data_IF_316447716701
#
_entry.id   IF_316447716701
#
_cell.length_a   1.000
_cell.length_b   1.000
_cell.length_c   1.000
_cell.angle_alpha   90.00
_cell.angle_beta   90.00
_cell.angle_gamma   90.00
#
_symmetry.space_group_name_H-M   'P 1'
#
loop_
_entity.id
_entity.type
_entity.pdbx_description
1 polymer ?
#
# COMPACT_ATOMS: atom_id res chain seq x y z
N UNK A 1 -75.69 6.92 18.34
CA UNK A 1 -74.36 6.83 19.04
C UNK A 1 -73.18 6.54 19.00
N UNK A 2 -72.35 7.16 17.92
CA UNK A 2 -71.53 8.02 18.28
C UNK A 2 -70.27 7.85 19.38
N UNK A 3 -69.16 7.72 18.98
CA UNK A 3 -67.86 8.05 19.96
C UNK A 3 -66.97 7.49 19.41
N UNK A 4 -65.79 8.39 18.63
CA UNK A 4 -64.79 8.77 18.68
C UNK A 4 -63.47 7.87 19.58
N UNK A 5 -62.12 7.40 18.71
CA UNK A 5 -61.20 7.96 18.04
C UNK A 5 -59.83 7.28 18.18
N UNK A 6 -59.03 7.55 16.97
CA UNK A 6 -57.60 7.07 16.51
C UNK A 6 -56.95 7.85 18.03
N UNK A 7 -55.80 7.42 18.69
CA UNK A 7 -54.29 7.72 18.95
C UNK A 7 -53.41 7.01 17.96
N UNK A 8 -52.91 6.29 17.26
CA UNK A 8 -51.41 7.46 16.81
C UNK A 8 -50.47 6.69 17.95
N UNK A 9 -49.69 5.52 17.69
CA UNK A 9 -48.29 5.22 18.08
C UNK A 9 -47.64 5.14 16.58
N UNK A 10 -47.14 6.32 16.67
CA UNK A 10 -45.50 6.66 15.83
C UNK A 10 -44.41 5.88 16.85
N UNK A 11 -44.21 4.89 15.87
CA UNK A 11 -42.45 3.97 16.29
C UNK A 11 -41.74 4.86 15.71
N UNK A 12 -41.28 6.09 16.00
CA UNK A 12 -39.83 6.63 15.68
C UNK A 12 -38.74 5.76 16.32
N UNK A 13 -38.26 5.12 15.13
CA UNK A 13 -37.50 4.30 14.98
C UNK A 13 -36.04 5.32 14.72
N UNK A 14 -35.09 6.19 15.65
CA UNK A 14 -34.04 7.03 15.75
C UNK A 14 -33.09 6.16 15.24
N UNK A 15 -32.78 6.38 13.57
CA UNK A 15 -31.32 5.71 13.13
C UNK A 15 -30.15 6.19 13.77
N UNK A 16 -29.91 5.97 14.79
CA UNK A 16 -28.88 6.45 15.71
C UNK A 16 -27.55 6.09 14.75
N UNK A 17 -27.25 6.96 13.63
CA UNK A 17 -25.67 7.16 12.88
C UNK A 17 -24.58 7.26 14.47
N UNK A 18 -24.10 5.81 14.61
CA UNK A 18 -22.48 5.53 15.14
C UNK A 18 -21.31 6.08 14.26
N UNK A 19 -20.73 7.29 14.92
CA UNK A 19 -19.67 7.48 14.06
C UNK A 19 -18.60 6.12 14.32
N UNK A 20 -18.12 5.60 13.31
CA UNK A 20 -17.27 4.47 13.49
C UNK A 20 -15.78 5.39 13.77
N UNK A 21 -15.67 5.09 15.45
CA UNK A 21 -14.48 5.30 15.76
C UNK A 21 -13.76 4.62 15.91
N UNK A 22 -12.71 4.58 14.97
CA UNK A 22 -11.81 3.65 14.24
C UNK A 22 -10.26 4.37 15.63
N UNK A 23 -9.76 3.18 15.91
CA UNK A 23 -8.56 3.44 16.50
C UNK A 23 -7.55 4.85 16.28
N UNK A 24 -7.27 5.83 17.66
CA UNK A 24 -6.93 6.32 17.04
C UNK A 24 -5.38 5.67 17.13
N UNK A 25 -4.62 5.83 15.79
CA UNK A 25 -3.19 5.27 15.59
C UNK A 25 -2.16 6.40 15.76
N UNK A 26 -1.25 5.94 16.32
CA UNK A 26 -0.06 7.45 16.72
C UNK A 26 1.01 7.77 15.65
N UNK A 27 0.97 8.59 15.63
CA UNK A 27 1.88 9.74 14.62
C UNK A 27 3.02 8.65 13.79
N UNK A 28 2.60 8.17 12.43
CA UNK A 28 3.61 7.49 11.19
C UNK A 28 2.73 6.72 10.35
N UNK A 29 1.39 6.21 10.43
CA UNK A 29 0.91 5.56 9.40
C UNK A 29 1.45 5.88 7.79
N UNK A 30 0.94 6.91 7.73
CA UNK A 30 0.30 7.25 6.45
C UNK A 30 1.59 8.83 6.21
N UNK A 31 2.03 9.34 4.92
CA UNK A 31 2.58 10.63 4.22
C UNK A 31 1.54 11.67 5.23
N UNK A 32 1.99 12.72 4.92
CA UNK A 32 1.28 13.76 5.52
C UNK A 32 0.42 14.27 4.62
N UNK A 33 0.38 13.81 3.18
CA UNK A 33 -0.51 14.26 2.45
C UNK A 33 -1.18 12.82 2.18
N UNK A 34 -1.54 11.96 2.70
CA UNK A 34 -2.23 10.54 2.55
C UNK A 34 -3.91 10.61 1.96
N UNK A 35 -4.30 9.90 1.41
CA UNK A 35 -5.33 10.18 0.42
C UNK A 35 -6.47 9.43 1.54
N UNK A 36 -7.50 9.64 1.60
CA UNK A 36 -8.31 9.18 2.34
C UNK A 36 -8.53 7.85 1.89
N UNK A 37 -9.20 6.51 2.39
CA UNK A 37 -9.58 5.48 2.18
C UNK A 37 -7.75 4.73 1.78
N UNK A 38 -7.09 5.30 1.22
CA UNK A 38 -5.38 4.26 0.64
C UNK A 38 -4.99 3.97 1.68
N UNK A 39 -3.80 2.93 1.56
CA UNK A 39 -3.00 2.16 2.78
C UNK A 39 -1.55 2.90 2.26
N UNK A 40 -0.84 2.77 3.28
CA UNK A 40 0.77 3.13 2.69
C UNK A 40 1.01 2.27 3.45
N UNK A 41 2.89 2.22 2.95
CA UNK A 41 3.86 1.57 3.76
C UNK A 41 5.42 2.42 3.24
N UNK A 42 6.56 2.35 3.93
CA UNK A 42 7.78 3.16 4.27
C UNK A 42 8.36 1.59 3.40
N UNK A 43 9.04 2.10 2.29
CA UNK A 43 10.38 1.87 1.79
C UNK A 43 11.49 2.99 1.54
N UNK A 44 12.24 2.07 0.68
CA UNK A 44 13.30 2.89 -0.26
C UNK A 44 13.61 2.83 -1.58
N UNK A 45 13.47 3.74 -2.68
CA UNK A 45 13.78 3.76 -3.60
C UNK A 45 15.08 4.00 -4.23
N UNK A 46 15.73 3.05 -5.14
CA UNK A 46 17.27 3.63 -5.63
C UNK A 46 16.33 4.67 -6.43
N UNK A 47 17.41 5.85 -6.14
CA UNK A 47 17.40 7.31 -7.13
C UNK A 47 17.95 6.23 -8.62
N UNK A 48 17.63 6.40 -9.38
CA UNK A 48 18.46 6.38 -10.97
C UNK A 48 19.52 7.79 -10.68
N UNK A 49 20.62 6.68 -10.36
CA UNK A 49 22.14 7.25 -10.45
C UNK A 49 21.69 8.65 -12.51
N UNK A 50 21.63 9.31 -11.89
CA UNK A 50 21.66 9.95 -12.98
C UNK A 50 23.38 10.09 -13.84
N UNK A 51 22.99 9.56 -15.22
CA UNK A 51 23.53 8.88 -16.22
C UNK A 51 24.46 10.64 -16.63
N UNK A 52 25.29 10.86 -15.60
CA UNK A 52 25.59 11.98 -16.10
C UNK A 52 27.45 11.63 -17.64
N UNK A 53 26.71 11.33 -18.48
CA UNK A 53 27.14 11.31 -20.20
C UNK A 53 27.36 12.83 -20.08
N UNK A 54 28.97 13.56 -19.97
CA UNK A 54 28.77 14.51 -19.81
C UNK A 54 28.18 15.08 -21.70
N UNK A 55 27.52 15.77 -21.77
CA UNK A 55 27.06 15.98 -23.47
C UNK A 55 27.93 16.52 -24.37
N UNK A 56 29.34 17.31 -23.46
CA UNK A 56 30.39 17.89 -24.40
C UNK A 56 31.97 17.15 -23.36
N UNK A 57 32.67 17.38 -24.13
CA UNK A 57 34.02 16.15 -23.99
C UNK A 57 34.68 17.67 -22.97
N UNK A 58 34.15 18.82 -23.22
CA UNK A 58 34.97 19.64 -22.90
C UNK A 58 34.50 20.64 -21.59
N UNK A 59 33.23 19.96 -21.15
CA UNK A 59 32.59 20.29 -19.99
C UNK A 59 33.42 19.95 -18.83
N UNK A 60 33.81 20.92 -17.79
CA UNK A 60 33.56 20.37 -16.52
C UNK A 60 33.06 19.59 -15.66
N UNK A 61 33.44 18.76 -15.27
CA UNK A 61 32.93 17.87 -14.87
C UNK A 61 31.43 18.04 -14.14
N UNK A 62 30.01 17.60 -14.15
CA UNK A 62 28.71 18.20 -13.33
C UNK A 62 29.21 18.07 -11.81
N UNK A 63 28.99 19.15 -10.94
CA UNK A 63 29.73 19.45 -10.00
C UNK A 63 28.31 19.27 -8.82
N UNK A 64 28.44 17.92 -8.82
CA UNK A 64 27.38 17.00 -8.18
C UNK A 64 27.48 17.62 -6.43
N UNK A 65 26.44 18.66 -5.96
CA UNK A 65 26.89 19.33 -4.76
C UNK A 65 26.06 18.28 -4.17
N UNK A 66 27.29 18.17 -3.19
CA UNK A 66 26.27 17.15 -2.00
C UNK A 66 24.84 17.10 -1.36
N UNK A 67 24.34 18.65 -1.73
CA UNK A 67 22.70 18.92 -1.41
C UNK A 67 22.41 18.37 -2.54
N UNK A 68 22.69 17.50 -3.58
CA UNK A 68 21.90 17.14 -4.85
C UNK A 68 21.95 15.28 -3.83
N UNK A 69 22.53 14.95 -3.00
CA UNK A 69 22.58 13.51 -2.65
C UNK A 69 21.60 13.82 -1.24
N UNK A 70 20.32 14.60 -1.43
CA UNK A 70 19.27 14.33 -0.46
C UNK A 70 18.83 13.29 -0.59
N UNK A 71 19.67 12.25 0.37
CA UNK A 71 19.21 10.76 0.68
C UNK A 71 17.32 11.39 1.26
N UNK A 72 16.69 10.96 0.45
CA UNK A 72 14.82 10.94 0.60
C UNK A 72 14.55 9.46 1.13
N UNK A 73 16.01 8.74 2.40
CA UNK A 73 15.76 8.11 2.69
C UNK A 73 14.48 6.98 2.62
N UNK A 74 13.35 7.34 2.74
CA UNK A 74 12.16 6.61 3.29
C UNK A 74 10.88 7.79 2.15
N UNK A 75 10.85 6.84 1.46
CA UNK A 75 9.26 6.62 0.26
C UNK A 75 8.18 6.09 0.98
N UNK A 76 7.23 7.15 1.28
CA UNK A 76 6.13 6.48 1.75
C UNK A 76 5.16 6.35 0.04
N UNK A 77 4.82 4.89 0.06
CA UNK A 77 4.56 4.31 -1.03
C UNK A 77 2.72 3.75 -0.67
N UNK A 78 2.02 3.22 -1.78
CA UNK A 78 0.65 3.05 -1.58
C UNK A 78 0.65 1.33 -1.83
N UNK A 79 0.05 0.66 -0.64
CA UNK A 79 0.03 -1.00 -0.18
C UNK A 79 -1.44 -0.91 -0.20
N UNK A 80 -1.85 -2.49 -0.48
CA UNK A 80 -2.94 -3.21 0.02
C UNK A 80 -3.56 -3.33 0.87
N UNK A 81 -4.44 -2.43 1.39
CA UNK A 81 -5.51 -2.36 2.25
C UNK A 81 -5.05 -3.69 3.31
N UNK A 82 -5.83 -4.88 1.96
CA UNK A 82 -5.29 -6.21 2.61
C UNK A 82 -4.72 -6.93 3.02
N UNK A 83 -3.58 -6.45 2.66
CA UNK A 83 -2.06 -6.54 2.91
C UNK A 83 -1.60 -6.31 4.38
N UNK A 84 -2.18 -4.79 4.73
CA UNK A 84 -2.14 -4.39 5.61
C UNK A 84 -2.65 -4.57 7.02
N UNK A 85 -4.37 -5.09 6.65
CA UNK A 85 -4.88 -5.44 7.84
C UNK A 85 -4.82 -7.24 8.00
N UNK A 86 -3.66 -7.61 7.72
CA UNK A 86 -2.97 -8.73 7.75
C UNK A 86 -4.19 -9.96 6.99
N UNK A 87 -4.93 -9.92 6.07
CA UNK A 87 -5.57 -10.97 5.81
C UNK A 87 -4.83 -12.14 4.87
N UNK A 88 -4.90 -13.18 5.24
CA UNK A 88 -4.75 -14.43 5.10
C UNK A 88 -4.58 -14.61 3.67
N UNK A 89 -6.06 -14.92 3.38
CA UNK A 89 -6.57 -15.24 1.96
C UNK A 89 -6.11 -14.05 0.56
N UNK A 90 -5.59 -13.09 1.01
CA UNK A 90 -4.98 -11.98 0.00
C UNK A 90 -3.47 -12.39 0.72
N UNK A 91 -2.84 -12.78 1.14
CA UNK A 91 -1.51 -13.32 1.75
C UNK A 91 -1.22 -14.45 1.05
N UNK A 92 -1.77 -16.02 0.70
CA UNK A 92 -1.79 -16.69 -0.06
C UNK A 92 -2.26 -16.24 -1.48
N UNK A 93 -3.00 -15.18 -2.17
CA UNK A 93 -2.86 -15.17 -3.00
C UNK A 93 -1.63 -14.67 -3.55
N UNK A 94 -0.65 -13.46 -2.76
CA UNK A 94 0.39 -13.52 -2.68
C UNK A 94 1.39 -14.37 -3.14
N UNK A 95 1.37 -15.18 -1.94
CA UNK A 95 2.49 -16.41 -2.31
C UNK A 95 2.46 -17.10 -3.35
N UNK A 96 1.22 -17.45 -4.01
CA UNK A 96 0.95 -18.21 -5.40
C UNK A 96 1.04 -17.16 -6.46
N UNK A 97 0.93 -16.26 -6.26
CA UNK A 97 1.63 -15.19 -7.56
C UNK A 97 3.02 -15.04 -8.05
N UNK A 98 3.75 -15.30 -6.54
CA UNK A 98 5.25 -14.81 -6.73
C UNK A 98 5.86 -16.29 -6.91
N UNK A 99 4.89 -17.61 -6.58
CA UNK A 99 5.29 -18.74 -6.56
C UNK A 99 5.22 -18.93 -8.53
N UNK A 100 4.14 -18.31 -9.06
CA UNK A 100 3.93 -18.71 -10.60
C UNK A 100 5.19 -17.80 -11.10
N UNK A 101 5.86 -16.95 -10.23
CA UNK A 101 6.68 -15.94 -11.01
C UNK A 101 8.01 -16.38 -10.73
N UNK A 102 8.12 -17.69 -9.90
CA UNK A 102 9.93 -18.25 -9.36
C UNK A 102 10.63 -17.52 -8.24
N UNK A 103 9.47 -16.49 -7.88
CA UNK A 103 10.23 -15.49 -6.70
C UNK A 103 10.01 -15.94 -5.26
N UNK A 104 9.02 -17.19 -5.17
CA UNK A 104 8.59 -18.07 -3.82
C UNK A 104 8.48 -19.33 -4.14
N UNK A 105 9.30 -20.12 -3.53
CA UNK A 105 9.55 -21.36 -3.35
C UNK A 105 8.95 -22.48 -2.11
N UNK A 106 8.50 -21.53 -1.23
CA UNK A 106 7.45 -22.34 -0.14
C UNK A 106 6.23 -22.48 -0.11
N UNK A 107 6.05 -22.90 1.04
CA UNK A 107 4.29 -23.89 1.44
C UNK A 107 3.68 -22.30 1.26
N UNK A 108 2.29 -22.64 0.65
CA UNK A 108 1.15 -21.32 0.75
C UNK A 108 0.64 -21.20 1.81
N UNK A 109 1.53 -20.54 3.36
CA UNK A 109 0.59 -20.35 4.23
C UNK A 109 -0.36 -19.62 4.76
N UNK A 110 -0.39 -18.54 3.77
CA UNK A 110 -1.06 -17.06 4.06
C UNK A 110 0.20 -16.25 5.66
N UNK A 111 0.86 -16.37 5.88
CA UNK A 111 1.44 -15.82 6.51
C UNK A 111 2.54 -14.98 6.06
N UNK A 112 2.42 -13.33 6.01
CA UNK A 112 3.13 -12.63 5.34
C UNK A 112 4.63 -12.93 6.37
N UNK A 113 5.51 -13.67 6.67
CA UNK A 113 6.65 -13.98 7.06
C UNK A 113 7.77 -13.50 6.38
N UNK A 114 9.19 -13.85 7.32
CA UNK A 114 10.43 -13.65 6.16
C UNK A 114 10.28 -14.06 5.08
N UNK A 115 10.10 -15.36 4.62
CA UNK A 115 10.68 -16.20 3.49
C UNK A 115 9.36 -15.30 2.32
N UNK A 116 8.49 -14.82 2.67
CA UNK A 116 7.69 -13.93 1.74
C UNK A 116 7.68 -12.77 1.64
N UNK A 117 8.41 -11.99 2.60
CA UNK A 117 9.03 -10.79 2.79
C UNK A 117 9.95 -10.72 1.70
N UNK A 118 11.03 -11.76 1.76
CA UNK A 118 12.34 -11.55 0.97
C UNK A 118 11.90 -11.87 -0.78
N UNK A 119 10.79 -12.71 -1.23
CA UNK A 119 10.16 -12.94 -1.87
C UNK A 119 9.62 -11.53 -3.15
N UNK A 120 8.61 -10.79 -1.86
CA UNK A 120 8.35 -9.55 -2.14
C UNK A 120 9.48 -8.84 -2.65
N UNK A 121 10.21 -8.47 -1.74
CA UNK A 121 11.59 -7.71 -2.15
C UNK A 121 12.15 -8.52 -2.97
N UNK A 122 12.34 -9.53 -3.26
CA UNK A 122 13.24 -9.46 -4.28
C UNK A 122 12.52 -9.52 -5.91
N UNK A 123 10.84 -9.52 -5.98
CA UNK A 123 10.24 -8.69 -7.11
C UNK A 123 9.96 -7.79 -7.22
N UNK A 124 10.09 -6.86 -6.29
CA UNK A 124 9.64 -5.32 -6.39
C UNK A 124 11.12 -4.72 -6.83
N UNK A 125 12.41 -5.40 -6.39
CA UNK A 125 14.04 -4.84 -6.87
C UNK A 125 14.46 -5.06 -8.17
N UNK A 126 13.60 -5.87 -9.38
CA UNK A 126 13.17 -5.35 -10.29
C UNK A 126 12.18 -4.64 -10.72
N UNK A 127 11.44 -3.73 -10.30
CA UNK A 127 10.67 -2.72 -11.11
C UNK A 127 11.29 -1.01 -9.79
N UNK A 128 12.62 -1.24 -9.41
CA UNK A 128 13.62 -0.13 -8.79
C UNK A 128 12.96 -0.14 -7.30
N UNK A 129 12.37 -0.96 -6.62
CA UNK A 129 11.21 -1.12 -5.37
C UNK A 129 12.37 -1.57 -4.30
N UNK A 130 13.27 -0.93 -3.34
CA UNK A 130 13.21 -1.88 -2.35
C UNK A 130 12.48 -1.74 -0.95
N UNK A 131 11.67 -2.61 -1.08
CA UNK A 131 10.66 -3.02 0.47
C UNK A 131 10.12 -4.21 0.30
N UNK A 132 10.22 -4.59 1.51
CA UNK A 132 9.02 -6.09 1.93
C UNK A 132 8.11 -6.15 2.14
N UNK A 133 7.41 -5.21 1.88
CA UNK A 133 5.95 -4.88 1.65
C UNK A 133 5.39 -4.57 0.45
N UNK A 134 4.71 -5.42 -0.15
CA UNK A 134 3.79 -4.99 -1.40
C UNK A 134 3.58 -3.83 -1.90
N UNK A 135 4.11 -3.01 -2.79
CA UNK A 135 2.85 -1.97 -2.95
C UNK A 135 1.64 -2.38 -3.79
N UNK A 136 1.23 -1.22 -3.91
CA UNK A 136 -0.32 -0.98 -5.01
C UNK A 136 0.23 -1.84 -6.25
N UNK A 137 1.07 -0.74 -6.52
CA UNK A 137 1.90 -1.25 -8.49
C UNK A 137 2.27 -2.52 -8.49
N UNK A 138 2.89 -2.98 -7.67
CA UNK A 138 3.87 -4.55 -7.80
C UNK A 138 2.28 -5.32 -7.64
N UNK A 139 1.27 -5.08 -6.83
CA UNK A 139 0.41 -6.19 -6.47
C UNK A 139 -0.31 -5.79 -7.88
N UNK A 140 -0.60 -4.69 -8.93
CA UNK A 140 -1.68 -4.61 -10.26
C UNK A 140 -0.63 -5.60 -11.06
N UNK A 141 0.82 -5.94 -11.31
CA UNK A 141 1.26 -6.29 -12.08
C UNK A 141 1.47 -7.74 -11.99
N UNK A 142 1.15 -8.34 -10.57
CA UNK A 142 0.59 -9.54 -9.88
C UNK A 142 -0.59 -10.10 -9.91
N UNK A 143 -1.06 -8.89 -11.20
CA UNK A 143 -2.86 -9.74 -10.99
C UNK A 143 -3.95 -9.63 -9.48
N UNK A 144 -3.48 -9.29 -8.80
CA UNK A 144 -4.31 -9.17 -7.36
C UNK A 144 -5.39 -8.28 -7.18
N UNK A 145 -5.00 -7.25 -7.46
CA UNK A 145 -5.19 -5.64 -7.28
C UNK A 145 -5.58 -5.02 -8.79
N UNK A 146 -7.29 -5.06 -8.92
CA UNK A 146 -8.05 -4.58 -10.29
C UNK A 146 -7.57 -3.09 -10.42
N UNK A 147 -7.47 -2.52 -11.31
CA UNK A 147 -7.38 -1.38 -11.29
C UNK A 147 -8.80 -0.70 -10.92
N UNK A 148 -8.64 0.05 -10.05
CA UNK A 148 -9.82 0.72 -9.15
C UNK A 148 -10.93 0.04 -8.15
N UNK A 149 -10.49 -0.82 -7.64
CA UNK A 149 -11.07 -1.62 -6.89
C UNK A 149 -10.99 -2.32 -5.42
N UNK A 150 -9.66 -1.92 -5.03
CA UNK A 150 -9.41 -2.26 -3.63
C UNK A 150 -9.71 -1.18 -2.13
N UNK A 151 -10.63 -0.18 -2.63
CA UNK A 151 -11.44 0.24 -1.53
C UNK A 151 -12.73 0.03 -1.37
N UNK A 152 -13.43 -0.54 -1.51
CA UNK A 152 -14.55 -1.03 -0.82
C UNK A 152 -14.71 -1.47 1.01
#
# INVERSE_FOLDING_TARGET
MLRTAFPWLMLAATAACVPASGPAVGRADSPVNAQPGLCYALGSRISPALDLTPESPDAPPPLVRTSDLEESPEYWFETPCALRAGSRDFIEQIQRALAARDFYDGEITGIYDTATRAAVAAYQSEQGLESATLSTESAKALGLVALGRDGV
#
